data_IF_528165475165
#
_entry.id   IF_528165475165
#
_cell.length_a   1.000
_cell.length_b   1.000
_cell.length_c   1.000
_cell.angle_alpha   90.00
_cell.angle_beta   90.00
_cell.angle_gamma   90.00
#
_symmetry.space_group_name_H-M   'P 1'
#
loop_
_entity.id
_entity.type
_entity.pdbx_description
1 polymer ?
#
# COMPACT_ATOMS: atom_id res chain seq x y z
N UNK A 1 8.94 19.09 -19.64
CA UNK A 1 8.30 18.07 -18.86
C UNK A 1 6.72 18.70 -18.35
N UNK A 2 5.98 17.30 -18.89
CA UNK A 2 4.53 17.31 -19.10
C UNK A 2 3.78 17.24 -17.38
N UNK A 3 3.29 18.14 -17.21
CA UNK A 3 2.84 18.63 -15.65
C UNK A 3 1.39 17.38 -15.99
N UNK A 4 0.96 16.85 -17.14
CA UNK A 4 -0.12 16.25 -17.22
C UNK A 4 -0.38 14.76 -16.44
N UNK A 5 0.81 14.05 -16.80
CA UNK A 5 1.39 12.85 -15.89
C UNK A 5 1.27 12.50 -14.55
N UNK A 6 1.18 13.71 -14.07
CA UNK A 6 1.60 14.10 -12.64
C UNK A 6 -0.22 14.34 -12.02
N UNK A 7 -1.13 14.42 -12.55
CA UNK A 7 -2.06 14.73 -12.02
C UNK A 7 -3.75 13.45 -12.22
N UNK A 8 -2.76 12.65 -12.69
CA UNK A 8 -3.61 11.18 -13.35
C UNK A 8 -3.69 10.29 -12.10
N UNK A 9 -4.66 10.18 -11.76
CA UNK A 9 -5.00 9.56 -10.25
C UNK A 9 -5.83 8.08 -10.50
N UNK A 10 -5.53 6.95 -9.71
CA UNK A 10 -6.22 5.94 -10.15
C UNK A 10 -6.64 5.33 -8.36
N UNK A 11 -7.93 4.61 -8.89
CA UNK A 11 -8.32 4.10 -7.39
C UNK A 11 -8.39 2.59 -7.06
N UNK A 12 -8.23 2.29 -6.06
CA UNK A 12 -8.73 0.90 -5.69
C UNK A 12 -9.11 0.81 -4.27
N UNK A 13 -10.58 -0.19 -4.88
CA UNK A 13 -10.67 -0.45 -3.82
C UNK A 13 -10.70 -1.75 -2.67
N UNK A 14 -10.50 -2.15 -1.70
CA UNK A 14 -10.60 -2.62 -0.89
C UNK A 14 -10.40 -3.12 0.51
N UNK A 15 -10.62 -4.19 1.76
CA UNK A 15 -10.75 -4.07 2.65
C UNK A 15 -9.60 -3.14 3.42
N UNK A 16 -10.09 -2.67 4.55
CA UNK A 16 -9.53 -1.52 5.27
C UNK A 16 -8.42 -2.72 6.49
N UNK A 17 -8.34 -3.86 6.35
CA UNK A 17 -7.88 -4.92 6.37
C UNK A 17 -6.35 -4.69 5.51
N UNK A 18 -6.48 -5.06 4.26
CA UNK A 18 -5.59 -5.04 3.25
C UNK A 18 -5.01 -3.56 2.96
N UNK A 19 -5.61 -2.16 3.21
CA UNK A 19 -4.81 -1.07 3.22
C UNK A 19 -4.16 -1.25 4.27
N UNK A 20 -4.13 -1.66 5.53
CA UNK A 20 -3.76 -2.01 6.97
C UNK A 20 -2.06 -2.57 6.49
N UNK A 21 -2.31 -3.25 6.00
CA UNK A 21 -1.13 -4.20 5.68
C UNK A 21 -0.24 -3.36 4.25
N UNK A 22 -0.87 -2.65 3.58
CA UNK A 22 0.08 -1.89 2.50
C UNK A 22 0.74 -0.62 3.39
N UNK A 23 -0.01 0.23 4.26
CA UNK A 23 0.55 1.26 5.14
C UNK A 23 1.90 0.60 6.01
N UNK A 24 1.78 -0.67 6.35
CA UNK A 24 2.88 -1.37 7.24
C UNK A 24 3.95 -1.93 6.44
N UNK A 25 3.82 -2.40 4.98
CA UNK A 25 4.58 -2.72 3.60
C UNK A 25 5.36 -1.34 3.66
N UNK A 26 4.89 -0.30 3.23
CA UNK A 26 5.40 0.93 3.18
C UNK A 26 6.01 1.56 4.42
N UNK A 27 5.44 1.53 5.62
CA UNK A 27 7.02 1.95 6.49
C UNK A 27 7.85 1.34 6.90
N UNK A 28 7.99 0.02 6.31
CA UNK A 28 9.05 -0.87 6.40
C UNK A 28 10.10 -0.38 5.29
N UNK A 29 9.67 -0.35 4.03
CA UNK A 29 9.89 0.70 3.10
C UNK A 29 10.29 1.85 3.25
N UNK A 30 10.01 2.57 3.84
CA UNK A 30 9.97 3.89 4.56
C UNK A 30 11.75 4.33 5.09
N UNK A 31 11.42 2.74 6.20
CA UNK A 31 11.92 2.89 7.28
C UNK A 31 13.44 2.38 6.47
N UNK A 32 13.92 1.38 6.21
CA UNK A 32 14.77 0.80 5.04
C UNK A 32 15.30 1.73 4.20
N UNK A 33 14.70 2.55 3.88
CA UNK A 33 15.69 3.63 2.71
C UNK A 33 15.98 4.76 3.54
N UNK A 34 15.26 5.27 5.01
CA UNK A 34 16.05 6.16 5.69
C UNK A 34 16.71 5.50 6.45
N UNK A 35 17.11 4.38 6.90
CA UNK A 35 18.35 3.92 7.10
C UNK A 35 19.68 3.64 6.31
N UNK A 36 19.22 3.62 5.17
CA UNK A 36 20.35 3.75 3.81
C UNK A 36 20.02 4.78 3.42
N UNK A 37 20.49 5.70 3.76
CA UNK A 37 20.28 6.99 3.65
C UNK A 37 19.59 7.84 1.94
N UNK A 38 18.41 6.72 1.59
CA UNK A 38 17.25 7.54 0.71
C UNK A 38 17.81 7.72 -0.29
N UNK A 39 18.71 6.59 -0.82
CA UNK A 39 19.39 6.21 -2.73
C UNK A 39 18.40 6.14 -3.64
N UNK A 40 17.15 5.90 -3.22
CA UNK A 40 16.07 5.97 -4.59
C UNK A 40 14.79 7.20 -4.60
N UNK A 41 15.03 7.82 -3.43
CA UNK A 41 14.05 9.28 -2.87
C UNK A 41 12.66 8.68 -2.58
N UNK A 42 12.81 7.44 -2.01
CA UNK A 42 11.13 6.72 -1.61
C UNK A 42 10.51 7.12 -0.15
N UNK A 43 11.71 8.02 0.63
CA UNK A 43 11.05 8.52 1.64
C UNK A 43 10.03 9.06 1.63
N UNK A 44 10.25 10.33 1.06
CA UNK A 44 8.82 11.10 0.63
C UNK A 44 7.91 10.41 0.07
N UNK A 45 8.03 10.22 -0.84
CA UNK A 45 6.67 9.07 -1.54
C UNK A 45 6.04 8.43 -0.98
N UNK A 46 6.81 7.22 -0.20
CA UNK A 46 6.56 6.24 1.27
C UNK A 46 5.13 7.64 1.84
N UNK A 47 6.18 8.41 2.95
CA UNK A 47 5.41 9.72 3.32
C UNK A 47 3.54 9.76 2.86
N UNK A 48 3.65 10.25 1.56
CA UNK A 48 2.88 10.58 0.88
C UNK A 48 1.80 9.95 1.20
N UNK A 49 1.79 8.49 0.33
CA UNK A 49 1.27 7.46 -0.01
C UNK A 49 0.38 7.24 1.67
N UNK A 50 1.24 7.18 2.58
CA UNK A 50 0.17 6.96 3.99
C UNK A 50 -0.38 7.92 4.60
N UNK A 51 0.06 9.02 4.29
CA UNK A 51 -0.51 10.26 4.42
C UNK A 51 -1.93 10.19 3.74
N UNK A 52 -2.36 10.04 2.63
CA UNK A 52 -2.89 10.27 1.55
C UNK A 52 -4.06 8.62 1.90
N UNK A 53 -3.61 7.76 2.65
CA UNK A 53 -4.61 6.38 2.41
C UNK A 53 -5.16 7.50 4.18
N UNK A 54 -4.59 7.34 5.23
CA UNK A 54 -5.33 7.87 6.62
C UNK A 54 -5.62 9.00 6.17
N UNK A 55 -5.94 10.34 5.49
CA UNK A 55 -6.68 11.04 5.03
C UNK A 55 -8.37 10.17 4.40
N UNK A 56 -7.83 9.03 3.96
CA UNK A 56 -8.96 8.48 3.28
C UNK A 56 -9.87 7.44 3.65
N UNK A 57 -9.76 7.23 4.78
CA UNK A 57 -9.80 6.22 5.91
C UNK A 57 -11.21 6.63 6.23
N UNK A 58 -12.38 5.89 5.97
CA UNK A 58 -13.56 6.25 6.48
C UNK A 58 -14.21 6.15 8.33
N UNK A 59 -13.18 5.21 8.29
CA UNK A 59 -13.77 4.70 10.01
C UNK A 59 -12.72 4.98 10.98
N UNK A 60 -11.59 5.45 10.79
CA UNK A 60 -10.78 5.93 11.86
C UNK A 60 -11.38 5.85 13.21
N UNK A 61 -11.04 5.12 14.29
CA UNK A 61 -11.65 5.85 15.62
C UNK A 61 -11.20 6.98 16.18
N UNK A 62 -12.43 7.39 16.94
CA UNK A 62 -11.86 8.86 17.72
C UNK A 62 -11.73 8.20 19.31
N UNK A 63 -12.00 7.21 19.91
CA UNK A 63 -11.99 6.39 21.28
C UNK A 63 -11.01 5.35 21.25
N UNK A 64 -10.54 5.06 22.01
CA UNK A 64 -9.90 3.79 22.38
C UNK A 64 -10.83 2.61 22.35
N UNK A 65 -11.91 2.41 22.33
CA UNK A 65 -13.19 1.58 22.59
C UNK A 65 -13.34 1.22 20.90
N UNK A 66 -13.22 2.13 19.93
CA UNK A 66 -13.64 2.11 18.59
C UNK A 66 -12.37 1.06 17.72
N UNK A 67 -11.25 1.00 18.78
CA UNK A 67 -10.27 0.27 18.12
C UNK A 67 -10.41 -1.27 18.62
N UNK A 68 -11.19 -1.46 19.41
CA UNK A 68 -11.40 -3.20 19.67
C UNK A 68 -11.96 -3.73 18.96
N UNK A 69 -12.97 -3.14 18.12
CA UNK A 69 -13.67 -3.75 16.81
C UNK A 69 -12.92 -2.98 15.11
N UNK A 70 -12.32 -2.40 15.45
CA UNK A 70 -11.56 -1.51 13.96
C UNK A 70 -10.26 -2.05 13.36
N UNK A 71 -9.85 -2.46 12.15
CA UNK A 71 -11.34 -2.44 11.09
C UNK A 71 -12.27 -3.51 11.13
N UNK A 72 -13.94 -2.80 11.39
CA UNK A 72 -15.02 -3.72 11.21
C UNK A 72 -14.95 -4.55 9.94
N UNK A 73 -14.98 -6.14 10.30
CA UNK A 73 -15.24 -7.42 9.11
C UNK A 73 -16.01 -6.59 8.02
N UNK A 74 -15.30 -6.99 6.69
CA UNK A 74 -15.47 -6.12 5.23
C UNK A 74 -15.42 -4.90 5.25
N UNK A 75 -15.22 -3.97 5.91
CA UNK A 75 -14.76 -2.65 6.03
C UNK A 75 -13.81 -2.15 4.75
N UNK A 76 -14.45 -1.75 3.58
CA UNK A 76 -13.51 -1.37 2.61
C UNK A 76 -13.32 0.21 2.63
N UNK A 77 -12.22 0.54 1.83
CA UNK A 77 -11.62 1.87 1.91
C UNK A 77 -11.29 1.46 0.38
N UNK A 78 -11.53 3.09 -0.41
CA UNK A 78 -10.81 3.65 -1.40
C UNK A 78 -10.24 4.35 -1.19
N UNK A 79 -9.00 3.95 -2.28
CA UNK A 79 -7.89 4.69 -1.93
C UNK A 79 -7.77 5.35 -3.60
N UNK A 80 -7.31 6.66 -3.18
CA UNK A 80 -7.03 7.16 -4.52
C UNK A 80 -5.23 7.79 -4.28
N UNK A 81 -4.25 6.98 -4.86
CA UNK A 81 -3.15 7.57 -4.99
C UNK A 81 -2.99 7.81 -6.97
N UNK A 82 -1.82 8.74 -7.15
CA UNK A 82 -1.19 8.56 -8.75
C UNK A 82 -0.17 7.62 -8.91
N UNK A 83 0.36 7.45 -10.29
CA UNK A 83 0.79 6.74 -10.80
C UNK A 83 1.98 6.03 -10.15
N UNK A 84 3.09 7.05 -10.07
CA UNK A 84 3.99 6.93 -9.17
C UNK A 84 4.11 6.29 -7.73
N UNK A 85 2.81 7.11 -6.73
CA UNK A 85 2.25 6.22 -6.20
C UNK A 85 1.75 4.75 -5.49
N UNK A 86 1.33 4.36 -7.00
CA UNK A 86 0.71 3.08 -7.01
C UNK A 86 2.24 2.13 -7.51
N UNK A 87 2.68 2.86 -8.25
CA UNK A 87 4.45 1.98 -8.52
C UNK A 87 4.92 1.47 -7.64
N UNK A 88 4.89 2.38 -6.53
CA UNK A 88 5.99 2.12 -5.67
C UNK A 88 4.86 1.16 -4.08
N UNK A 89 3.71 1.14 -4.53
CA UNK A 89 3.27 0.51 -3.45
C UNK A 89 3.29 -1.32 -4.50
N UNK A 90 3.43 -1.30 -5.14
CA UNK A 90 3.07 -2.61 -6.09
C UNK A 90 4.99 -3.26 -6.05
N UNK A 91 5.67 -2.15 -6.07
CA UNK A 91 7.11 -2.72 -6.28
C UNK A 91 7.45 -3.13 -4.69
N UNK A 92 6.73 -2.40 -3.47
CA UNK A 92 7.12 -2.52 -2.24
C UNK A 92 6.06 -3.92 -1.90
N UNK A 93 5.16 -4.11 -1.99
CA UNK A 93 4.40 -5.32 -1.95
C UNK A 93 5.25 -6.68 -2.77
N UNK A 94 5.69 -6.96 -3.84
CA UNK A 94 6.67 -7.54 -4.53
C UNK A 94 7.77 -7.65 -3.66
N UNK A 95 8.94 -6.69 -3.26
CA UNK A 95 9.98 -6.81 -2.78
C UNK A 95 9.53 -7.64 -0.88
N UNK A 96 8.64 -6.89 -0.48
CA UNK A 96 8.14 -7.26 1.52
C UNK A 96 7.88 -8.99 0.85
N UNK A 97 6.83 -9.34 -0.01
CA UNK A 97 6.81 -10.97 0.26
C UNK A 97 7.56 -11.44 -0.42
N UNK A 98 8.80 -10.69 -1.30
CA UNK A 98 9.81 -11.96 -1.54
C UNK A 98 10.80 -12.00 -0.35
N UNK A 99 10.79 -10.81 0.81
CA UNK A 99 11.64 -11.20 2.05
C UNK A 99 11.09 -12.08 3.30
N UNK A 100 9.42 -12.00 2.96
CA UNK A 100 8.71 -12.99 3.94
C UNK A 100 8.91 -14.33 3.49
N UNK A 101 8.58 -14.29 2.34
CA UNK A 101 8.66 -15.90 1.44
C UNK A 101 10.39 -16.38 2.18
N UNK A 102 11.49 -15.99 2.49
CA UNK A 102 12.93 -16.05 2.37
C UNK A 102 13.01 -16.21 3.73
N UNK A 103 12.28 -16.15 5.04
CA UNK A 103 12.32 -16.28 6.10
C UNK A 103 12.01 -18.03 6.58
N UNK A 104 11.09 -18.67 6.24
CA UNK A 104 11.00 -19.85 5.62
C UNK A 104 10.43 -20.33 6.66
N UNK A 105 9.69 -20.10 7.41
CA UNK A 105 8.43 -19.91 8.35
C UNK A 105 7.35 -20.27 8.52
N UNK A 106 6.16 -20.25 8.51
CA UNK A 106 4.50 -20.78 7.94
C UNK A 106 4.20 -19.68 8.45
N UNK A 107 4.57 -18.53 9.32
CA UNK A 107 3.15 -17.47 9.48
C UNK A 107 4.05 -16.13 8.21
N UNK A 108 5.66 -16.25 7.70
CA UNK A 108 6.45 -15.58 6.79
C UNK A 108 5.46 -16.02 5.55
N UNK A 109 5.10 -17.13 5.65
CA UNK A 109 4.83 -17.27 3.93
C UNK A 109 3.47 -17.64 3.59
N UNK A 110 2.22 -16.84 5.25
CA UNK A 110 1.53 -16.52 4.71
C UNK A 110 1.39 -15.26 4.37
N UNK A 111 1.94 -14.37 5.22
CA UNK A 111 2.45 -12.89 5.05
C UNK A 111 2.61 -12.54 3.45
N UNK A 112 3.66 -13.63 2.73
CA UNK A 112 3.85 -13.23 1.16
C UNK A 112 2.91 -13.52 0.69
N UNK A 113 1.80 -14.52 1.20
CA UNK A 113 0.80 -14.64 0.42
C UNK A 113 -0.31 -13.72 0.27
N UNK A 114 -0.32 -12.99 1.60
CA UNK A 114 -1.48 -11.84 1.67
C UNK A 114 -1.07 -10.46 0.60
N UNK A 115 -0.03 -10.41 0.72
CA UNK A 115 1.09 -9.12 -0.46
C UNK A 115 0.54 -9.64 -1.52
N UNK A 116 0.93 -10.47 -2.06
CA UNK A 116 0.52 -11.35 -3.49
C UNK A 116 -0.92 -11.42 -3.96
N UNK A 117 -1.36 -11.26 -3.07
CA UNK A 117 -3.44 -11.57 -2.69
C UNK A 117 -3.41 -9.81 -3.26
N UNK A 118 -3.26 -8.93 -2.51
CA UNK A 118 -3.04 -6.99 -2.34
C UNK A 118 -2.70 -7.04 -3.93
N UNK A 119 -1.69 -7.26 -4.16
CA UNK A 119 -0.71 -6.98 -5.21
C UNK A 119 -1.50 -7.29 -6.16
N UNK A 120 -2.10 -8.50 -6.23
CA UNK A 120 -2.85 -8.95 -7.83
C UNK A 120 -4.44 -8.02 -7.64
N UNK A 121 -4.70 -7.80 -6.70
CA UNK A 121 -6.48 -6.93 -6.52
C UNK A 121 -5.85 -5.77 -7.06
N UNK A 122 -4.95 -5.11 -6.76
CA UNK A 122 -4.82 -3.43 -7.42
C UNK A 122 -4.38 -3.47 -8.60
N UNK A 123 -3.26 -4.50 -9.02
CA UNK A 123 -3.28 -4.11 -10.92
C UNK A 123 -4.49 -4.51 -11.48
N UNK A 124 -5.80 -5.63 -11.53
CA UNK A 124 -6.11 -5.70 -11.66
C UNK A 124 -6.96 -4.35 -11.99
N UNK A 125 -7.37 -3.87 -10.91
CA UNK A 125 -7.88 -2.45 -10.84
C UNK A 125 -7.55 -1.13 -11.53
N UNK A 126 -6.07 -1.37 -11.25
CA UNK A 126 -5.60 -0.32 -12.15
C UNK A 126 -5.71 -0.31 -13.38
N UNK A 127 -5.76 -1.76 -13.67
CA UNK A 127 -5.61 -2.07 -15.51
C UNK A 127 -6.67 -1.98 -16.40
N UNK A 128 -8.28 -1.75 -15.22
CA UNK A 128 -9.42 -1.95 -15.31
C UNK A 128 -9.86 -0.33 -15.80
N UNK A 129 -8.63 0.60 -15.04
CA UNK A 129 -8.70 2.35 -15.60
C UNK A 129 -7.75 2.39 -16.13
N UNK A 130 -7.46 1.48 -17.21
CA UNK A 130 -5.92 1.81 -18.23
C UNK A 130 -4.77 2.83 -17.89
N UNK A 131 -4.65 1.77 -16.21
CA UNK A 131 -3.12 2.21 -15.97
C UNK A 131 -1.87 0.93 -16.73
N UNK A 132 -1.24 1.62 -17.37
CA UNK A 132 0.13 0.71 -17.87
C UNK A 132 1.18 1.20 -17.32
N UNK A 133 1.40 0.13 -16.40
CA UNK A 133 2.81 -0.32 -15.63
C UNK A 133 3.96 0.56 -16.58
N UNK A 134 5.15 1.53 -16.30
CA UNK A 134 5.89 2.24 -16.72
C UNK A 134 6.92 0.89 -17.14
#
# INVERSE_FOLDING_TARGET
>A
MNRSAEETTYQAVMETRQWLIIDATIDNEVSTEAEEGDPRDVVHLGNSIRKAGWRQNPGWPRDLKGFESWPAPGQETTMTLNAAQWELVLSALVRWSAVSASLGDAESAADAEQDRVIEALIRRQLAEQGWSAA
#
